data_IF_664019965772
#
_entry.id   IF_664019965772
#
_cell.length_a   1.000
_cell.length_b   1.000
_cell.length_c   1.000
_cell.angle_alpha   90.00
_cell.angle_beta   90.00
_cell.angle_gamma   90.00
#
_symmetry.space_group_name_H-M   'P 1'
#
loop_
_entity.id
_entity.type
_entity.pdbx_description
1 polymer ?
#
# COMPACT_ATOMS: atom_id res chain seq x y z
N UNK A 1 -16.98 -17.56 1.92
CA UNK A 1 -16.78 -16.72 1.09
C UNK A 1 -15.53 -15.83 1.06
N UNK A 2 -15.08 -15.67 -0.12
CA UNK A 2 -13.67 -15.06 -0.23
C UNK A 2 -13.95 -13.56 -0.20
N UNK A 3 -13.27 -13.10 0.93
CA UNK A 3 -12.63 -11.97 1.67
C UNK A 3 -11.85 -11.24 0.92
N UNK A 4 -12.72 -10.49 0.14
CA UNK A 4 -11.75 -9.72 -1.20
C UNK A 4 -10.81 -9.02 -0.64
N UNK A 5 -9.84 -9.49 -1.61
CA UNK A 5 -8.29 -9.05 -0.72
C UNK A 5 -8.20 -7.73 -1.07
N UNK A 6 -8.03 -6.77 0.51
CA UNK A 6 -7.80 -5.27 0.90
C UNK A 6 -6.24 -5.33 0.96
N UNK A 7 -5.80 -4.48 -0.08
CA UNK A 7 -4.27 -4.39 -0.29
C UNK A 7 -3.65 -2.65 -0.06
N UNK A 8 -2.63 -2.62 0.18
CA UNK A 8 -2.03 -1.40 0.12
C UNK A 8 -0.77 -1.61 -0.72
N UNK A 9 -0.58 -0.62 -2.08
CA UNK A 9 0.34 -0.95 -3.05
C UNK A 9 0.95 0.21 -2.94
N UNK A 10 2.22 0.33 -3.19
CA UNK A 10 3.00 1.17 -2.75
C UNK A 10 4.50 1.27 -4.21
N UNK A 11 4.28 2.63 -4.78
CA UNK A 11 5.01 2.82 -6.19
C UNK A 11 5.95 3.85 -5.70
N UNK A 12 7.25 3.34 -6.73
CA UNK A 12 8.14 4.91 -7.07
C UNK A 12 7.39 5.71 -7.39
N UNK A 13 8.52 7.06 -7.88
CA UNK A 13 7.91 7.77 -8.76
C UNK A 13 7.81 7.82 -10.04
N UNK A 14 8.39 6.84 -10.53
CA UNK A 14 8.81 5.92 -11.89
C UNK A 14 6.75 5.20 -12.33
N UNK A 15 5.99 5.20 -11.06
CA UNK A 15 4.86 4.27 -11.00
C UNK A 15 5.77 2.73 -11.26
N UNK A 16 6.35 2.01 -10.89
CA UNK A 16 6.35 0.94 -10.51
C UNK A 16 6.03 0.29 -8.95
N UNK A 17 5.99 -0.70 -9.24
CA UNK A 17 5.48 -1.14 -7.79
C UNK A 17 6.68 -1.95 -7.36
N UNK A 18 6.43 -1.34 -5.85
CA UNK A 18 7.70 -1.36 -4.84
C UNK A 18 7.50 -2.62 -3.82
N UNK A 19 6.48 -2.34 -3.78
CA UNK A 19 5.64 -3.22 -2.15
C UNK A 19 4.32 -3.48 -2.36
N UNK A 20 3.63 -4.50 -2.20
CA UNK A 20 2.26 -4.78 -1.91
C UNK A 20 1.94 -5.35 -0.21
N UNK A 21 1.24 -5.15 0.31
CA UNK A 21 0.86 -5.50 1.97
C UNK A 21 -0.66 -5.58 2.26
N UNK A 22 -1.05 -6.99 1.95
CA UNK A 22 -2.15 -7.63 2.37
C UNK A 22 -2.82 -7.04 3.46
N UNK A 23 -4.09 -6.86 3.95
CA UNK A 23 -4.20 -6.04 4.84
C UNK A 23 -5.37 -7.33 6.09
N UNK A 24 -4.71 -7.42 7.19
CA UNK A 24 -4.71 -8.53 8.08
C UNK A 24 -5.95 -8.60 8.58
N UNK A 25 -6.45 -7.15 8.67
CA UNK A 25 -8.06 -6.70 10.00
C UNK A 25 -8.08 -5.70 8.72
N UNK A 26 -9.48 -5.03 9.30
CA UNK A 26 -10.52 -4.71 8.64
C UNK A 26 -10.09 -3.22 8.59
N UNK A 27 -9.49 -2.43 9.20
CA UNK A 27 -9.17 -1.07 9.79
C UNK A 27 -7.58 -0.59 9.35
N UNK A 28 -6.81 -1.42 9.74
CA UNK A 28 -5.36 -0.91 9.96
C UNK A 28 -4.77 -2.16 8.60
N UNK A 29 -3.41 -0.66 7.99
CA UNK A 29 -2.49 -1.68 7.59
C UNK A 29 -1.20 -1.24 8.25
N UNK A 30 -0.55 -2.54 8.00
CA UNK A 30 0.84 -2.52 8.81
C UNK A 30 1.79 -2.82 7.51
N UNK A 31 2.88 -1.58 7.38
CA UNK A 31 3.52 -1.33 6.69
C UNK A 31 5.01 -1.54 7.11
N UNK A 32 5.69 -2.57 7.05
CA UNK A 32 7.12 -2.84 7.37
C UNK A 32 8.60 -2.02 6.83
N UNK A 33 8.69 -1.20 7.41
CA UNK A 33 9.38 0.10 6.49
C UNK A 33 10.77 -0.57 6.20
N UNK A 34 11.12 -1.20 6.98
CA UNK A 34 12.46 -1.52 6.17
C UNK A 34 13.13 -2.47 5.17
N UNK A 35 12.00 -2.69 4.32
CA UNK A 35 12.24 -2.73 3.20
C UNK A 35 12.29 -1.59 1.76
N UNK A 36 11.80 -0.07 2.28
CA UNK A 36 11.84 0.82 2.01
C UNK A 36 13.05 1.86 1.88
N UNK A 37 14.09 2.02 1.10
CA UNK A 37 14.54 3.10 1.03
C UNK A 37 14.26 4.62 1.34
N UNK A 38 14.69 5.27 1.94
CA UNK A 38 14.45 6.89 2.44
C UNK A 38 14.41 7.20 1.14
N UNK A 39 13.09 7.88 1.22
CA UNK A 39 12.90 8.59 -0.27
C UNK A 39 10.81 9.06 0.06
N UNK A 40 10.62 9.80 -1.27
CA UNK A 40 9.04 9.80 -1.91
C UNK A 40 8.40 9.01 -2.49
N UNK A 41 7.40 7.92 -2.10
CA UNK A 41 6.66 7.37 -2.64
C UNK A 41 5.08 7.66 -3.27
N UNK A 42 4.53 7.25 -3.94
CA UNK A 42 2.83 7.18 -3.89
C UNK A 42 2.20 5.60 -3.12
N UNK A 43 1.10 5.70 -2.74
CA UNK A 43 0.86 4.87 -1.99
C UNK A 43 -1.02 4.43 -2.79
N UNK A 44 -1.71 3.55 -3.44
CA UNK A 44 -2.87 3.36 -3.12
C UNK A 44 -3.40 1.98 -2.71
N UNK A 45 -4.97 2.41 -1.92
CA UNK A 45 -5.52 1.28 -0.99
C UNK A 45 -6.42 0.76 -1.74
N UNK A 46 -6.30 -0.23 -1.89
CA UNK A 46 -8.03 -1.08 -2.51
C UNK A 46 -8.65 -2.08 -1.67
N UNK A 47 -9.88 -2.06 -1.66
CA UNK A 47 -10.63 -3.06 -1.32
C UNK A 47 -11.11 -4.10 -2.06
N UNK A 48 -11.32 -4.96 -1.91
CA UNK A 48 -12.63 -6.48 -2.88
C UNK A 48 -13.01 -5.69 -4.23
N UNK A 49 -13.07 -4.24 -4.35
CA UNK A 49 -14.30 -3.64 -5.48
C UNK A 49 -13.82 -2.77 -6.11
N UNK A 50 -12.63 -2.07 -5.21
CA UNK A 50 -12.62 -1.01 -6.07
C UNK A 50 -11.28 -0.14 -5.59
N UNK A 51 -10.29 0.84 -5.80
CA UNK A 51 -9.42 1.82 -4.88
C UNK A 51 -10.26 2.60 -4.19
N UNK A 52 -10.05 2.82 -2.63
CA UNK A 52 -10.49 3.54 -1.83
C UNK A 52 -9.70 4.76 -1.44
N UNK A 53 -8.46 4.71 -1.75
CA UNK A 53 -7.40 5.70 -1.22
C UNK A 53 -6.16 6.18 -2.22
N UNK A 54 -5.71 7.06 -1.69
CA UNK A 54 -4.51 7.31 -2.88
C UNK A 54 -3.58 8.20 -1.73
N UNK A 55 -2.53 8.19 -1.74
CA UNK A 55 -1.36 9.73 -1.21
C UNK A 55 -0.05 9.45 -0.96
N UNK A 56 0.62 9.92 -0.35
CA UNK A 56 2.02 10.40 -0.98
C UNK A 56 2.70 9.71 0.53
N UNK A 57 3.82 8.54 0.24
CA UNK A 57 4.71 8.25 2.00
C UNK A 57 6.20 9.02 1.69
N UNK A 58 6.61 9.56 2.65
CA UNK A 58 7.86 9.95 2.73
C UNK A 58 8.51 9.48 3.72
N UNK A 59 9.36 8.37 3.18
CA UNK A 59 10.48 7.64 4.24
C UNK A 59 11.98 8.59 4.25
N UNK A 60 12.14 9.20 5.77
CA UNK A 60 12.98 9.53 6.46
C UNK A 60 13.87 8.65 7.21
#
# INVERSE_FOLDING_TARGET
>A
MSDGERELIIFDLKGSEVSRVNCINEKTITLGRQNLPAGVYLFEIHSAKAKVGMGKLIIR
#
